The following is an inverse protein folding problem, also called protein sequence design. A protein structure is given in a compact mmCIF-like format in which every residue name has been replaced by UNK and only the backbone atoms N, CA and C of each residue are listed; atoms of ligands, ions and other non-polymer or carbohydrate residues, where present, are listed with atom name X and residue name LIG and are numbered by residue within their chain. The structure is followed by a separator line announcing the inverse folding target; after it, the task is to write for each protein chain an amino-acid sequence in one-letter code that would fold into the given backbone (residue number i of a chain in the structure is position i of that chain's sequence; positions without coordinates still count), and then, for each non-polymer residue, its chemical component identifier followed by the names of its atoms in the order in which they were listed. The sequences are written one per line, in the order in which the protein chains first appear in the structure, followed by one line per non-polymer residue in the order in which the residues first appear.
data_IF_841611049835
#
_entry.id   IF_841611049835
#
_cell.length_a   1.000
_cell.length_b   1.000
_cell.length_c   1.000
_cell.angle_alpha   90.00
_cell.angle_beta   90.00
_cell.angle_gamma   90.00
#
_symmetry.space_group_name_H-M   'P 1'
#
loop_
_entity.id
_entity.type
_entity.pdbx_description
1 polymer ?
#
# COMPACT_ATOMS: atom_id res chain seq x y z
N UNK A 1 -13.93 14.99 5.44
CA UNK A 1 -15.00 14.60 4.88
C UNK A 1 -15.29 13.93 6.56
N UNK A 2 -17.19 14.01 6.72
CA UNK A 2 -17.42 13.26 8.04
C UNK A 2 -17.55 12.12 7.72
N UNK A 3 -18.01 11.47 8.88
CA UNK A 3 -17.93 9.95 8.53
C UNK A 3 -19.84 9.71 8.38
N UNK A 4 -20.38 11.00 8.03
CA UNK A 4 -22.06 10.69 7.45
C UNK A 4 -22.07 10.70 5.99
N UNK A 5 -21.02 11.84 5.50
CA UNK A 5 -20.99 12.00 4.06
C UNK A 5 -20.10 11.02 3.15
N UNK A 6 -18.99 9.96 4.04
CA UNK A 6 -18.89 9.11 3.35
C UNK A 6 -19.41 7.92 3.55
N UNK A 7 -20.35 7.37 4.47
CA UNK A 7 -21.78 6.72 3.95
C UNK A 7 -22.48 6.80 3.30
N UNK A 8 -23.07 7.64 2.76
CA UNK A 8 -23.76 8.19 2.06
C UNK A 8 -23.05 8.19 0.53
N UNK A 9 -21.80 8.63 0.29
CA UNK A 9 -21.02 8.59 -0.48
C UNK A 9 -20.63 6.41 -0.88
N UNK A 10 -20.59 5.78 -0.23
CA UNK A 10 -19.94 4.38 -0.38
C UNK A 10 -21.78 4.01 -0.50
N UNK A 11 -22.94 4.01 -0.45
CA UNK A 11 -24.16 3.62 -0.64
C UNK A 11 -24.41 3.96 -1.75
N UNK A 12 -23.90 5.12 -2.43
CA UNK A 12 -24.14 5.50 -3.74
C UNK A 12 -23.22 4.68 -4.60
N UNK A 13 -22.08 4.84 -4.56
CA UNK A 13 -20.97 3.59 -5.10
C UNK A 13 -21.59 2.46 -5.01
N UNK A 14 -22.07 1.91 -3.65
CA UNK A 14 -22.75 0.09 -4.17
C UNK A 14 -23.66 0.33 -4.81
N UNK A 15 -24.66 0.83 -4.90
CA UNK A 15 -26.14 1.23 -6.03
C UNK A 15 -25.57 1.10 -7.43
N UNK A 16 -24.32 2.35 -7.89
CA UNK A 16 -23.78 2.28 -9.18
C UNK A 16 -23.22 0.91 -9.44
N UNK A 17 -22.50 0.39 -9.05
CA UNK A 17 -21.89 -0.82 -9.17
C UNK A 17 -22.81 -2.28 -8.88
N UNK A 18 -24.31 -2.47 -8.30
CA UNK A 18 -24.87 -3.08 -8.44
C UNK A 18 -25.39 -3.01 -9.89
N UNK A 19 -26.24 -2.04 -10.25
CA UNK A 19 -26.86 -1.60 -11.41
C UNK A 19 -26.24 -2.02 -12.45
N UNK A 20 -24.42 -1.73 -12.67
CA UNK A 20 -23.74 -2.05 -13.61
C UNK A 20 -23.40 -3.72 -13.59
N UNK A 21 -23.43 -4.50 -12.66
CA UNK A 21 -23.12 -5.67 -12.90
C UNK A 21 -24.78 -6.08 -13.73
N UNK A 22 -25.74 -5.82 -12.78
CA UNK A 22 -27.13 -6.55 -13.36
C UNK A 22 -27.09 -6.51 -15.12
N UNK A 23 -26.60 -4.64 -15.41
CA UNK A 23 -26.07 -4.57 -16.79
C UNK A 23 -25.31 -5.07 -17.59
N UNK A 24 -24.20 -5.95 -17.20
CA UNK A 24 -22.90 -6.77 -17.63
C UNK A 24 -23.82 -7.81 -17.75
N UNK A 25 -24.31 -7.98 -16.59
CA UNK A 25 -25.23 -9.93 -16.66
C UNK A 25 -26.10 -10.07 -17.67
N UNK A 26 -26.80 -8.68 -18.15
CA UNK A 26 -27.73 -9.00 -19.13
C UNK A 26 -27.07 -9.02 -20.52
N UNK A 27 -26.39 -8.18 -20.97
CA UNK A 27 -25.42 -8.24 -21.66
C UNK A 27 -24.75 -9.51 -22.45
N UNK A 28 -24.17 -10.12 -21.08
CA UNK A 28 -23.13 -11.43 -21.09
C UNK A 28 -24.10 -12.27 -21.26
N UNK A 29 -25.48 -12.41 -21.11
CA UNK A 29 -26.81 -13.52 -21.36
C UNK A 29 -27.04 -13.22 -22.82
N UNK A 30 -27.09 -11.81 -23.24
CA UNK A 30 -27.46 -12.10 -25.33
C UNK A 30 -26.15 -12.94 -25.70
N UNK A 31 -24.88 -12.01 -25.56
CA UNK A 31 -23.75 -12.46 -26.08
C UNK A 31 -23.31 -13.94 -26.11
N UNK A 32 -23.92 -14.88 -24.81
CA UNK A 32 -23.76 -16.24 -24.51
C UNK A 32 -24.87 -16.69 -25.60
N UNK A 33 -26.06 -16.53 -25.47
CA UNK A 33 -27.28 -17.03 -26.25
C UNK A 33 -26.06 -16.75 -28.16
N UNK A 34 -25.46 -16.15 -28.63
CA UNK A 34 -25.02 -16.03 -29.39
C UNK A 34 -24.08 -17.28 -30.42
N UNK A 35 -23.26 -16.65 -28.83
CA UNK A 35 -22.24 -17.63 -29.04
C UNK A 35 -23.01 -19.27 -29.09
N UNK A 36 -24.11 -19.72 -27.98
CA UNK A 36 -24.89 -20.92 -28.37
C UNK A 36 -25.43 -21.25 -29.41
N UNK A 37 -25.73 -20.18 -30.35
CA UNK A 37 -26.49 -20.28 -31.66
C UNK A 37 -24.99 -20.70 -32.79
N UNK A 38 -24.17 -20.48 -32.89
CA UNK A 38 -23.13 -20.16 -33.78
C UNK A 38 -21.79 -21.79 -33.37
N UNK A 39 -22.21 -22.23 -31.70
CA UNK A 39 -21.77 -23.10 -31.08
C UNK A 39 -22.09 -24.62 -31.89
N UNK A 40 -23.77 -24.15 -32.29
CA UNK A 40 -24.66 -25.27 -32.75
C UNK A 40 -24.04 -25.28 -34.43
N UNK A 41 -23.37 -24.11 -34.65
CA UNK A 41 -23.30 -24.22 -36.09
C UNK A 41 -21.96 -24.91 -36.69
N UNK A 42 -20.66 -24.51 -35.53
CA UNK A 42 -19.84 -25.10 -35.80
C UNK A 42 -19.62 -26.29 -35.58
N UNK A 43 -20.06 -27.04 -34.51
CA UNK A 43 -20.78 -28.52 -34.37
C UNK A 43 -20.55 -29.08 -35.22
N UNK A 44 -22.14 -28.76 -35.84
CA UNK A 44 -22.52 -29.55 -37.16
C UNK A 44 -21.63 -29.54 -38.27
N UNK A 45 -20.56 -28.85 -38.74
CA UNK A 45 -19.64 -27.78 -39.14
C UNK A 45 -18.03 -29.01 -38.78
N UNK A 46 -18.47 -29.67 -38.05
CA UNK A 46 -16.97 -30.74 -37.37
C UNK A 46 -15.99 -30.09 -36.87
N UNK A 47 -16.39 -28.72 -36.57
CA UNK A 47 -15.29 -27.76 -35.67
C UNK A 47 -15.35 -27.64 -34.51
N UNK A 48 -14.26 -27.38 -33.26
CA UNK A 48 -14.37 -27.29 -31.64
C UNK A 48 -14.21 -25.76 -31.93
N UNK A 49 -15.40 -25.47 -31.29
CA UNK A 49 -15.35 -23.71 -31.25
C UNK A 49 -14.61 -23.41 -29.76
N UNK A 50 -14.29 -21.77 -29.96
CA UNK A 50 -13.90 -21.16 -28.84
C UNK A 50 -14.27 -20.89 -27.90
N UNK A 51 -13.67 -20.88 -26.70
CA UNK A 51 -14.48 -20.63 -25.24
C UNK A 51 -15.61 -19.61 -25.35
N UNK A 52 -16.84 -20.28 -24.24
CA UNK A 52 -18.06 -18.92 -24.23
C UNK A 52 -17.51 -17.30 -23.86
N UNK A 53 -17.65 -16.48 -24.25
CA UNK A 53 -17.39 -15.14 -23.80
C UNK A 53 -17.65 -14.97 -22.05
N UNK A 54 -16.67 -14.26 -21.69
CA UNK A 54 -16.76 -13.96 -20.20
C UNK A 54 -17.38 -12.64 -20.06
N UNK A 55 -18.82 -12.80 -18.60
CA UNK A 55 -19.17 -11.09 -18.17
C UNK A 55 -17.85 -10.29 -18.05
N UNK A 56 -18.11 -9.28 -18.53
CA UNK A 56 -17.35 -8.24 -17.98
C UNK A 56 -17.65 -7.47 -17.19
N UNK A 57 -17.20 -8.15 -15.33
CA UNK A 57 -17.66 -7.82 -14.08
C UNK A 57 -17.05 -6.46 -13.84
N UNK A 58 -18.03 -5.43 -13.27
CA UNK A 58 -16.98 -4.41 -13.09
C UNK A 58 -16.45 -4.64 -11.87
N UNK A 59 -15.78 -4.04 -11.09
CA UNK A 59 -14.68 -4.01 -10.09
C UNK A 59 -15.61 -3.48 -8.89
N UNK A 60 -15.55 -4.05 -7.82
CA UNK A 60 -16.83 -3.78 -6.93
C UNK A 60 -15.95 -2.52 -6.16
N UNK A 61 -16.40 -1.71 -5.62
CA UNK A 61 -15.68 -0.68 -4.88
C UNK A 61 -15.22 -1.40 -3.80
N UNK A 62 -14.64 -1.05 -2.75
CA UNK A 62 -13.56 -1.60 -1.82
C UNK A 62 -14.46 -1.65 -0.95
N UNK A 63 -14.90 -2.36 -0.04
CA UNK A 63 -15.37 -3.00 0.88
C UNK A 63 -14.50 -1.88 2.42
N UNK A 64 -15.16 -0.68 3.08
CA UNK A 64 -14.59 -0.07 4.20
C UNK A 64 -14.53 -1.68 5.12
N UNK A 65 -14.06 -2.92 5.25
CA UNK A 65 -13.18 -3.85 6.02
C UNK A 65 -12.54 -3.23 6.49
N UNK A 66 -12.75 -2.97 8.17
CA UNK A 66 -11.84 -2.33 9.39
C UNK A 66 -10.50 -2.95 8.88
N UNK A 67 -9.28 -1.88 8.16
CA UNK A 67 -8.60 -2.46 7.29
C UNK A 67 -8.26 -1.53 6.15
N UNK A 68 -8.32 -0.18 6.62
CA UNK A 68 -7.10 1.03 6.02
C UNK A 68 -6.27 0.00 5.92
N UNK A 69 -5.35 -0.44 4.33
CA UNK A 69 -4.18 -0.50 3.89
C UNK A 69 -3.06 -0.74 5.52
N UNK A 70 -3.35 -2.28 6.07
CA UNK A 70 -2.21 -1.56 7.36
C UNK A 70 -0.71 -2.25 6.92
N UNK A 71 -0.08 -1.31 7.36
CA UNK A 71 1.93 -1.72 6.91
C UNK A 71 1.78 -2.78 8.13
N UNK A 72 2.46 -3.48 7.36
CA UNK A 72 3.23 -5.34 7.85
C UNK A 72 4.74 -4.78 7.74
N UNK A 73 5.29 -4.98 8.86
CA UNK A 73 6.66 -5.34 9.46
C UNK A 73 6.69 -6.23 9.54
N UNK A 74 7.40 -7.47 8.85
CA UNK A 74 7.97 -8.67 9.53
C UNK A 74 9.13 -8.97 10.15
N UNK A 75 9.09 -9.15 11.50
CA UNK A 75 10.22 -8.90 12.32
C UNK A 75 10.13 -10.53 12.77
N UNK A 76 11.67 -11.14 13.09
CA UNK A 76 12.28 -12.11 13.92
C UNK A 76 12.04 -11.73 15.20
N UNK A 77 11.27 -13.02 16.04
CA UNK A 77 11.00 -12.70 17.41
C UNK A 77 11.86 -14.19 18.32
N UNK A 78 12.84 -13.63 19.01
CA UNK A 78 13.24 -15.20 19.83
C UNK A 78 12.10 -15.92 20.56
N UNK A 79 12.94 -17.17 21.36
CA UNK A 79 12.26 -17.71 21.53
C UNK A 79 11.41 -17.89 22.93
N UNK A 80 12.22 -17.00 23.71
CA UNK A 80 11.32 -16.27 25.09
C UNK A 80 10.57 -15.51 24.89
N UNK A 81 10.60 -14.34 23.82
CA UNK A 81 9.54 -13.93 23.38
C UNK A 81 7.85 -14.40 22.61
N UNK A 82 8.70 -14.99 21.87
CA UNK A 82 7.73 -15.79 21.33
C UNK A 82 6.67 -16.77 22.27
N UNK A 83 7.25 -17.72 23.38
CA UNK A 83 6.58 -17.89 24.72
C UNK A 83 5.93 -16.85 25.44
N UNK A 84 6.15 -16.07 25.65
CA UNK A 84 5.49 -14.57 26.09
C UNK A 84 4.53 -14.16 25.72
N UNK A 85 4.16 -14.50 23.94
CA UNK A 85 3.22 -13.96 23.18
C UNK A 85 2.30 -15.21 23.41
N UNK A 86 2.69 -16.29 23.17
CA UNK A 86 1.93 -18.02 23.57
C UNK A 86 0.77 -17.73 24.53
N UNK A 87 1.97 -17.87 25.59
CA UNK A 87 0.87 -17.39 27.09
C UNK A 87 0.10 -16.24 27.37
N UNK A 88 -0.11 -14.91 26.28
CA UNK A 88 -1.06 -14.34 26.03
C UNK A 88 -2.19 -14.64 25.48
N UNK A 89 -2.01 -15.71 24.51
CA UNK A 89 -3.27 -16.21 23.60
C UNK A 89 -3.27 -16.90 24.73
N UNK A 90 -3.11 -18.24 25.19
CA UNK A 90 -3.45 -19.29 25.82
C UNK A 90 -4.17 -18.64 27.18
N UNK A 91 -3.92 -17.65 27.37
CA UNK A 91 -4.47 -16.76 28.64
C UNK A 91 -6.10 -15.86 28.10
N UNK A 92 -6.16 -16.18 26.89
CA UNK A 92 -7.50 -15.41 26.21
C UNK A 92 -7.11 -14.77 26.17
N UNK A 93 -6.21 -13.54 26.44
CA UNK A 93 -6.30 -11.90 26.29
C UNK A 93 -6.19 -11.37 24.92
N UNK A 94 -5.61 -12.13 23.87
CA UNK A 94 -5.87 -12.15 22.41
C UNK A 94 -6.22 -13.06 21.60
N UNK A 95 -6.63 -13.03 20.40
CA UNK A 95 -7.04 -14.10 19.56
C UNK A 95 -5.92 -14.55 18.46
N UNK A 96 -4.42 -13.57 18.36
CA UNK A 96 -3.53 -13.86 17.38
C UNK A 96 -2.00 -13.55 18.04
N UNK A 97 -1.25 -14.31 17.52
CA UNK A 97 0.17 -13.81 17.93
C UNK A 97 0.81 -11.86 17.39
N UNK A 98 -0.18 -11.88 16.02
CA UNK A 98 0.11 -11.12 15.44
C UNK A 98 -0.54 -9.82 15.92
N UNK A 99 -1.73 -10.06 16.61
CA UNK A 99 -2.89 -8.75 17.65
C UNK A 99 -1.90 -8.83 18.95
N UNK A 100 -1.47 -10.14 19.37
CA UNK A 100 -0.59 -9.56 20.82
C UNK A 100 0.84 -8.62 20.55
N UNK A 101 1.28 -9.06 19.10
CA UNK A 101 2.65 -8.23 18.92
C UNK A 101 2.01 -6.97 18.47
N UNK A 102 1.52 -6.66 17.98
CA UNK A 102 0.79 -5.08 17.40
C UNK A 102 0.35 -4.50 18.81
N UNK A 103 -0.21 -5.27 19.87
CA UNK A 103 -0.58 -4.14 21.34
C UNK A 103 0.75 -4.06 21.58
N UNK A 104 1.45 -4.94 22.30
CA UNK A 104 2.85 -5.04 22.91
C UNK A 104 3.71 -4.06 22.64
N UNK A 105 3.60 -3.62 20.76
CA UNK A 105 4.78 -2.47 20.32
C UNK A 105 3.83 -1.69 20.36
N UNK A 106 2.91 -1.37 20.59
CA UNK A 106 1.81 0.01 20.57
C UNK A 106 2.37 0.36 22.82
N UNK A 107 1.92 -0.50 23.24
CA UNK A 107 2.30 0.04 24.43
C UNK A 107 4.07 0.34 24.92
N UNK A 108 4.55 -0.42 24.21
CA UNK A 108 6.21 -0.58 23.68
C UNK A 108 6.75 1.15 23.76
N UNK A 109 6.40 1.90 22.27
CA UNK A 109 6.36 3.07 22.11
C UNK A 109 5.59 4.07 22.74
N UNK A 110 4.43 4.02 23.87
CA UNK A 110 3.86 4.36 24.65
C UNK A 110 4.66 4.65 26.03
N UNK A 111 5.23 3.97 26.10
CA UNK A 111 6.74 3.12 27.23
C UNK A 111 7.50 4.09 27.47
N UNK A 112 8.15 4.15 25.55
CA UNK A 112 9.46 4.94 25.67
C UNK A 112 8.81 6.32 24.96
N UNK A 113 8.04 6.81 24.88
CA UNK A 113 7.99 8.16 24.26
C UNK A 113 8.95 8.90 24.52
N UNK A 114 9.32 9.36 25.76
CA UNK A 114 10.62 10.45 26.09
C UNK A 114 11.50 10.51 25.36
N UNK A 115 12.07 8.70 24.97
CA UNK A 115 12.88 8.60 23.65
C UNK A 115 13.06 8.93 22.29
N UNK A 116 11.25 8.82 22.19
CA UNK A 116 11.30 9.23 20.73
C UNK A 116 11.29 9.93 20.55
N UNK A 117 10.43 11.00 21.06
CA UNK A 117 10.72 12.57 21.41
C UNK A 117 11.75 13.27 20.95
N UNK A 118 12.75 12.82 22.15
CA UNK A 118 14.07 13.44 21.84
C UNK A 118 14.52 12.97 20.61
N UNK A 119 14.75 11.61 20.09
CA UNK A 119 15.42 11.03 18.87
C UNK A 119 14.50 11.95 17.77
N UNK A 120 13.10 12.35 17.60
CA UNK A 120 12.19 13.13 16.57
C UNK A 120 13.13 14.84 16.76
N UNK A 121 13.16 15.52 17.96
CA UNK A 121 13.47 16.51 18.07
C UNK A 121 14.90 16.67 17.53
N UNK A 122 15.73 15.77 17.55
CA UNK A 122 17.10 15.82 17.26
C UNK A 122 17.21 15.54 15.43
N UNK A 123 16.37 15.06 14.83
CA UNK A 123 16.71 14.44 13.62
C UNK A 123 15.84 15.88 12.85
N UNK A 124 14.86 16.69 13.73
CA UNK A 124 13.82 17.71 13.01
C UNK A 124 14.81 18.71 12.95
N UNK A 125 16.09 19.04 13.81
CA UNK A 125 17.30 19.71 14.05
C UNK A 125 18.47 19.39 13.01
N UNK A 126 18.24 18.21 12.66
CA UNK A 126 19.26 17.64 11.99
C UNK A 126 18.75 18.35 10.31
N UNK A 127 17.40 17.79 10.16
CA UNK A 127 16.31 18.45 9.20
C UNK A 127 16.49 19.85 8.42
N UNK A 128 16.42 20.44 9.31
CA UNK A 128 16.09 21.81 9.87
C UNK A 128 17.62 22.35 9.18
N UNK A 129 18.66 21.97 9.87
CA UNK A 129 20.13 22.50 9.16
C UNK A 129 19.99 22.03 7.96
N UNK A 130 19.68 20.71 7.84
CA UNK A 130 19.79 20.17 5.65
C UNK A 130 19.57 21.49 5.09
N UNK A 131 18.25 21.63 5.45
CA UNK A 131 17.54 22.89 4.72
C UNK A 131 18.17 24.14 4.39
N UNK A 132 18.20 24.80 5.57
CA UNK A 132 19.01 25.55 5.31
C UNK A 132 20.27 25.47 4.71
N UNK A 133 21.30 24.67 4.78
CA UNK A 133 22.66 24.28 4.19
C UNK A 133 21.91 24.77 2.68
N UNK A 134 21.00 23.70 1.98
CA UNK A 134 20.60 23.43 0.74
C UNK A 134 20.37 24.82 0.28
N UNK A 135 19.29 25.85 0.93
CA UNK A 135 18.75 27.31 0.72
C UNK A 135 20.23 27.86 0.70
N UNK A 136 21.16 27.84 1.28
CA UNK A 136 22.10 28.84 0.92
C UNK A 136 22.82 28.16 -0.03
N UNK A 137 23.48 27.08 -0.34
CA UNK A 137 23.70 26.53 -1.61
C UNK A 137 22.81 26.59 -2.81
N UNK A 138 21.47 26.83 -3.11
CA UNK A 138 20.71 27.89 -3.65
C UNK A 138 20.94 28.82 -4.27
N UNK A 139 21.09 30.21 -3.16
CA UNK A 139 21.71 31.38 -3.25
C UNK A 139 23.02 31.60 -4.11
N UNK A 140 23.74 31.03 -3.61
CA UNK A 140 24.96 31.06 -3.93
C UNK A 140 25.06 30.29 -5.37
N UNK A 141 24.65 29.19 -5.88
CA UNK A 141 24.23 28.64 -7.41
C UNK A 141 23.46 29.87 -8.07
N UNK A 142 22.67 30.88 -7.91
CA UNK A 142 22.24 31.77 -8.38
C UNK A 142 22.91 32.91 -8.66
N UNK A 143 23.70 33.15 -7.65
CA UNK A 143 24.30 34.35 -7.70
C UNK A 143 25.60 33.87 -8.54
N UNK A 144 25.99 32.84 -8.76
CA UNK A 144 27.09 32.30 -9.80
C UNK A 144 26.87 31.89 -11.17
N UNK A 145 25.03 32.57 -11.37
CA UNK A 145 24.59 32.38 -12.57
C UNK A 145 24.27 31.01 -13.32
N UNK A 146 24.74 29.78 -12.29
CA UNK A 146 23.79 28.54 -12.11
C UNK A 146 22.70 27.98 -11.82
N UNK A 147 21.80 28.52 -12.82
CA UNK A 147 20.60 27.35 -13.14
C UNK A 147 20.64 26.25 -13.64
N UNK A 148 20.86 25.46 -13.05
CA UNK A 148 20.34 24.34 -13.86
C UNK A 148 19.08 23.52 -13.16
N UNK A 149 18.05 23.65 -14.36
CA UNK A 149 17.03 22.86 -13.95
C UNK A 149 16.99 21.11 -12.98
N UNK A 150 16.82 21.42 -11.87
CA UNK A 150 17.18 20.20 -11.06
C UNK A 150 15.58 19.37 -11.31
N UNK A 151 15.84 17.94 -12.67
CA UNK A 151 15.11 17.37 -12.89
C UNK A 151 14.94 16.38 -11.53
N UNK A 152 13.76 16.79 -10.55
CA UNK A 152 13.42 15.57 -9.40
C UNK A 152 13.59 14.23 -10.25
N UNK A 153 14.70 13.55 -10.29
CA UNK A 153 14.27 12.35 -10.32
C UNK A 153 14.15 11.38 -9.30
N UNK A 154 12.78 10.59 -9.65
CA UNK A 154 12.02 10.06 -8.69
C UNK A 154 13.32 8.79 -8.10
N UNK A 155 13.27 9.16 -6.73
CA UNK A 155 14.41 8.01 -6.13
C UNK A 155 13.86 6.49 -5.98
N UNK A 156 14.11 5.85 -6.37
CA UNK A 156 13.59 4.53 -6.46
C UNK A 156 14.60 3.44 -5.75
N UNK A 157 14.28 2.27 -5.33
CA UNK A 157 15.00 1.40 -4.59
C UNK A 157 15.19 0.47 -5.89
N UNK A 158 16.86 0.15 -5.87
CA UNK A 158 17.03 -0.83 -7.14
C UNK A 158 16.16 -2.04 -6.94
N UNK A 159 16.13 -2.33 -5.77
CA UNK A 159 16.04 -3.78 -5.63
C UNK A 159 14.51 -3.89 -5.48
N UNK A 160 13.76 -3.55 -5.00
CA UNK A 160 12.20 -3.02 -4.45
C UNK A 160 11.30 -2.07 -5.24
N UNK A 161 11.60 -1.54 -6.04
CA UNK A 161 11.24 -0.19 -6.84
C UNK A 161 10.03 0.55 -5.94
N UNK A 162 10.59 0.27 -4.46
CA UNK A 162 9.94 1.54 -3.61
C UNK A 162 10.01 2.91 -3.72
N UNK A 163 9.44 4.04 -3.94
CA UNK A 163 10.00 5.31 -3.61
C UNK A 163 9.95 5.67 -2.81
N UNK A 164 11.48 6.34 -2.63
CA UNK A 164 12.54 6.73 -1.76
C UNK A 164 11.90 8.15 -1.50
N UNK A 165 11.43 8.88 -2.22
CA UNK A 165 11.78 10.39 -2.56
C UNK A 165 10.96 11.46 -1.30
N UNK A 166 10.53 10.72 -0.14
CA UNK A 166 9.96 10.80 1.26
C UNK A 166 10.92 10.60 2.34
N UNK A 167 12.11 9.32 1.85
CA UNK A 167 13.65 9.60 2.67
C UNK A 167 14.68 10.52 2.44
N UNK A 168 15.20 10.98 3.61
CA UNK A 168 16.54 11.85 3.49
C UNK A 168 17.38 11.48 2.51
N UNK A 169 17.99 12.38 1.50
CA UNK A 169 18.89 11.73 0.79
C UNK A 169 20.65 11.09 1.03
N UNK A 170 20.65 11.06 2.54
CA UNK A 170 21.87 10.23 2.72
C UNK A 170 21.74 9.11 3.42
N UNK A 171 20.74 8.31 3.21
CA UNK A 171 20.39 7.13 3.50
C UNK A 171 21.02 5.87 2.60
N UNK A 172 21.84 5.37 3.58
CA UNK A 172 22.49 4.38 3.19
C UNK A 172 21.93 2.75 2.93
N UNK A 173 20.52 2.44 3.22
CA UNK A 173 20.27 1.29 3.32
C UNK A 173 18.88 1.75 2.87
N UNK A 174 18.33 0.99 2.07
CA UNK A 174 16.44 0.52 2.11
C UNK A 174 15.53 0.15 3.13
N UNK A 175 14.93 1.16 3.79
CA UNK A 175 13.98 0.29 5.45
C UNK A 175 13.46 -0.46 4.89
N UNK A 176 12.65 -0.77 3.61
CA UNK A 176 11.71 -1.97 3.73
C UNK A 176 12.32 -3.25 3.22
N UNK A 177 13.59 -3.14 2.34
CA UNK A 177 14.28 -4.23 2.08
C UNK A 177 15.65 -4.79 2.16
N UNK A 178 16.42 -3.85 3.13
CA UNK A 178 17.83 -3.65 3.47
C UNK A 178 18.86 -3.44 2.48
N UNK A 179 18.71 -3.36 0.81
CA UNK A 179 19.18 -3.04 0.07
C UNK A 179 20.40 -1.82 0.09
N UNK A 180 21.58 -2.31 0.44
CA UNK A 180 22.34 -0.71 0.74
C UNK A 180 22.85 0.08 -0.87
N UNK A 181 22.51 1.74 -0.04
CA UNK A 181 23.02 2.12 -1.39
C UNK A 181 24.49 2.39 -1.70
N UNK A 182 25.27 2.54 -2.60
CA UNK A 182 26.56 2.38 -2.70
C UNK A 182 27.49 1.62 -1.80
N UNK A 183 27.98 1.05 -2.75
CA UNK A 183 29.12 -0.05 -2.71
C UNK A 183 29.21 -1.60 -2.25
N UNK A 184 29.91 -2.61 -2.69
CA UNK A 184 30.84 -2.74 -3.44
C UNK A 184 31.86 -1.51 -4.06
#
# INVERSE_FOLDING_TARGET
MSGKEFRDAYKEAIREWLENYKSALKEWKERFKIWKMQLKEEISKGSFPPLPPMPEIPRMPPLPLHGARSNVVASRIGDEELKLIDMLIEAGLFETRSEAVAFLVKEGIKARQDIIEKVSSALDEIRKIRSQAEEQVKKLKQELGMLQTEKETRRICPQCRRDLSDLPSDIKVCPYCGTRFGKD
#
